data_IF_793172101085
#
_entry.id   IF_793172101085
#
_cell.length_a   1.000
_cell.length_b   1.000
_cell.length_c   1.000
_cell.angle_alpha   90.00
_cell.angle_beta   90.00
_cell.angle_gamma   90.00
#
_symmetry.space_group_name_H-M   'P 1'
#
loop_
_entity.id
_entity.type
_entity.pdbx_description
1 polymer ?
#
# COMPACT_ATOMS: atom_id res chain seq x y z
N UNK A 1 29.51 -9.91 -12.44
CA UNK A 1 30.92 -10.53 -12.85
C UNK A 1 32.23 -10.37 -12.21
N UNK A 2 32.67 -9.35 -13.06
CA UNK A 2 34.44 -8.62 -12.53
C UNK A 2 34.44 -8.26 -10.96
N UNK A 3 33.53 -7.76 -10.82
CA UNK A 3 33.59 -7.02 -9.52
C UNK A 3 33.63 -8.16 -8.53
N UNK A 4 32.46 -8.70 -8.91
CA UNK A 4 32.15 -10.06 -6.97
C UNK A 4 33.86 -10.62 -7.60
N UNK A 5 34.38 -10.92 -8.22
CA UNK A 5 35.31 -11.53 -8.36
C UNK A 5 36.63 -11.09 -7.78
N UNK A 6 36.91 -10.12 -8.33
CA UNK A 6 37.71 -9.07 -7.85
C UNK A 6 37.87 -9.30 -6.36
N UNK A 7 36.15 -8.66 -6.11
CA UNK A 7 35.93 -8.78 -4.14
C UNK A 7 36.40 -9.85 -3.39
N UNK A 8 36.08 -11.24 -4.14
CA UNK A 8 36.74 -12.39 -3.73
C UNK A 8 38.02 -12.71 -3.81
N UNK A 9 38.61 -12.08 -4.29
CA UNK A 9 40.00 -12.53 -4.56
C UNK A 9 40.51 -11.33 -3.43
N UNK A 10 40.29 -10.21 -3.28
CA UNK A 10 41.05 -9.61 -1.94
C UNK A 10 40.42 -10.12 -0.68
N UNK A 11 39.72 -10.85 -1.10
CA UNK A 11 39.17 -11.58 0.34
C UNK A 11 40.22 -12.56 1.03
N UNK A 12 40.66 -13.11 -0.23
CA UNK A 12 41.28 -14.69 0.14
C UNK A 12 42.38 -13.94 0.19
N UNK A 13 43.23 -12.86 -0.51
CA UNK A 13 44.45 -12.23 -0.28
C UNK A 13 44.70 -12.22 1.30
N UNK A 14 43.91 -11.62 1.86
CA UNK A 14 43.43 -11.45 3.43
C UNK A 14 43.90 -12.31 3.75
N UNK A 15 42.66 -13.22 3.44
CA UNK A 15 43.10 -14.57 4.66
C UNK A 15 43.92 -15.00 4.84
N UNK A 16 45.10 -15.25 3.34
CA UNK A 16 46.44 -16.02 2.77
C UNK A 16 47.50 -15.14 3.90
N UNK A 17 47.23 -13.84 3.46
CA UNK A 17 48.40 -12.93 4.41
C UNK A 17 47.79 -13.25 6.35
N UNK A 18 46.75 -13.39 6.72
CA UNK A 18 46.68 -13.51 7.77
C UNK A 18 47.36 -14.98 8.64
N UNK A 19 47.37 -16.08 7.68
CA UNK A 19 47.99 -17.14 7.67
C UNK A 19 49.28 -17.29 7.90
N UNK A 20 50.14 -16.45 7.17
CA UNK A 20 51.24 -16.22 6.63
C UNK A 20 51.82 -15.62 7.86
N UNK A 21 50.87 -14.29 8.87
CA UNK A 21 51.97 -13.36 9.28
C UNK A 21 51.10 -12.32 10.27
N UNK A 22 50.36 -12.55 11.68
CA UNK A 22 49.11 -12.38 12.01
C UNK A 22 49.32 -11.31 12.44
N UNK A 23 50.61 -10.57 13.14
CA UNK A 23 50.85 -9.22 13.74
C UNK A 23 51.16 -7.89 12.85
N UNK A 24 51.05 -8.58 11.62
CA UNK A 24 51.41 -7.47 10.12
C UNK A 24 50.30 -7.28 9.35
N UNK A 25 49.49 -8.30 9.65
CA UNK A 25 49.05 -8.81 8.36
C UNK A 25 47.59 -7.67 7.70
N UNK A 26 47.30 -7.20 8.88
CA UNK A 26 46.53 -5.89 8.26
C UNK A 26 46.75 -4.36 7.70
N UNK A 27 47.98 -3.94 8.23
CA UNK A 27 48.54 -2.84 7.70
C UNK A 27 49.22 -3.65 6.47
N UNK A 28 49.57 -4.74 6.26
CA UNK A 28 50.44 -5.07 5.05
C UNK A 28 48.89 -5.44 4.17
N UNK A 29 47.91 -5.93 3.99
CA UNK A 29 46.71 -6.04 3.41
C UNK A 29 46.08 -4.33 3.09
N UNK A 30 45.80 -3.48 4.20
CA UNK A 30 45.30 -2.59 3.66
C UNK A 30 46.48 -1.86 2.39
N UNK A 31 47.54 -1.55 2.25
CA UNK A 31 48.46 -1.51 1.73
C UNK A 31 48.34 -1.62 0.20
N UNK A 32 48.57 -3.15 0.29
CA UNK A 32 48.32 -4.00 -1.01
C UNK A 32 46.98 -3.54 -1.72
N UNK A 33 45.93 -3.92 -0.60
CA UNK A 33 44.30 -3.73 -1.65
C UNK A 33 43.75 -2.62 -1.57
N UNK A 34 44.21 -1.34 -1.31
CA UNK A 34 43.91 -0.10 -0.88
C UNK A 34 43.37 0.75 -2.89
N UNK A 35 44.36 0.60 -3.28
CA UNK A 35 43.80 1.23 -4.85
C UNK A 35 42.51 0.00 -5.77
N UNK A 36 43.09 -0.83 -5.48
CA UNK A 36 41.41 -2.10 -5.59
C UNK A 36 40.31 -1.92 -5.01
N UNK A 37 39.92 -1.81 -3.84
CA UNK A 37 39.27 -1.30 -3.08
C UNK A 37 38.50 0.06 -3.32
N UNK A 38 39.63 1.12 -3.48
CA UNK A 38 39.31 2.90 -4.01
C UNK A 38 38.10 2.46 -5.46
N UNK A 39 38.36 1.51 -6.32
CA UNK A 39 38.19 1.65 -7.38
C UNK A 39 37.26 0.38 -7.62
N UNK A 40 36.83 0.34 -6.48
CA UNK A 40 35.21 -0.81 -6.21
C UNK A 40 34.23 0.35 -5.66
N UNK A 41 34.59 1.13 -4.84
CA UNK A 41 33.91 2.07 -4.44
C UNK A 41 33.37 3.08 -5.09
N UNK A 42 34.43 3.63 -6.12
CA UNK A 42 34.44 4.86 -6.98
C UNK A 42 33.30 4.24 -8.18
N UNK A 43 33.36 2.79 -8.64
CA UNK A 43 32.29 2.07 -9.20
C UNK A 43 30.72 2.15 -8.64
N UNK A 44 30.50 1.62 -7.70
CA UNK A 44 29.55 1.66 -6.43
C UNK A 44 29.14 2.48 -6.55
N UNK A 45 29.71 3.98 -5.94
CA UNK A 45 29.15 5.08 -5.89
C UNK A 45 28.83 5.81 -7.69
N UNK A 46 29.45 5.51 -8.80
CA UNK A 46 28.45 5.64 -10.12
C UNK A 46 27.45 5.18 -9.80
N UNK A 47 27.05 4.04 -9.91
CA UNK A 47 25.82 3.28 -10.03
C UNK A 47 24.82 4.00 -8.99
N UNK A 48 24.83 4.32 -7.87
CA UNK A 48 24.29 5.05 -6.83
C UNK A 48 23.64 6.57 -7.66
N UNK A 49 24.98 7.53 -8.44
CA UNK A 49 24.97 8.66 -8.60
C UNK A 49 23.94 8.23 -9.54
N UNK A 50 23.93 7.40 -10.39
CA UNK A 50 23.02 7.07 -11.70
C UNK A 50 21.16 8.05 -11.70
N UNK A 51 20.70 8.26 -12.63
CA UNK A 51 19.64 9.11 -13.06
C UNK A 51 18.53 7.40 -12.49
N UNK A 52 17.90 7.53 -11.34
CA UNK A 52 17.12 6.74 -11.35
C UNK A 52 15.61 7.22 -11.56
N UNK A 53 15.22 5.79 -12.45
CA UNK A 53 13.21 5.80 -13.25
C UNK A 53 12.92 4.99 -13.14
N UNK A 54 11.47 5.02 -12.86
CA UNK A 54 10.45 3.80 -13.11
C UNK A 54 10.83 3.09 -13.99
N UNK A 55 11.52 3.63 -15.15
CA UNK A 55 11.73 2.66 -16.35
C UNK A 55 12.17 1.69 -16.59
N UNK A 56 13.31 2.22 -15.82
CA UNK A 56 14.64 1.23 -15.86
C UNK A 56 14.62 0.13 -14.84
N UNK A 57 13.99 0.24 -13.39
CA UNK A 57 13.89 0.19 -11.87
C UNK A 57 14.37 -1.29 -12.03
N UNK A 58 13.64 -2.58 -12.78
CA UNK A 58 14.21 -3.58 -12.62
C UNK A 58 15.67 -3.91 -13.16
N UNK A 59 16.05 -3.16 -14.33
CA UNK A 59 18.22 -3.24 -15.04
C UNK A 59 18.28 -2.40 -13.74
N UNK A 60 18.35 -1.72 -12.58
CA UNK A 60 18.89 -0.68 -11.62
C UNK A 60 18.79 -1.73 -10.68
N UNK A 61 17.55 -2.13 -10.40
CA UNK A 61 17.79 -3.19 -9.13
C UNK A 61 18.17 -4.71 -9.60
N UNK A 62 19.02 -4.95 -10.16
CA UNK A 62 19.86 -5.97 -10.95
C UNK A 62 21.03 -5.98 -10.99
N UNK A 63 21.67 -4.42 -10.89
CA UNK A 63 23.12 -4.00 -11.00
C UNK A 63 23.51 -4.16 -9.37
N UNK A 64 22.16 -3.55 -8.81
CA UNK A 64 22.09 -3.02 -7.33
C UNK A 64 22.55 -4.24 -6.44
N UNK A 65 22.08 -5.58 -6.71
CA UNK A 65 21.87 -6.81 -6.50
C UNK A 65 23.04 -7.16 -6.36
N UNK A 66 24.19 -7.28 -7.38
CA UNK A 66 25.23 -7.36 -7.72
C UNK A 66 26.17 -6.81 -6.80
N UNK A 67 26.19 -5.35 -6.61
CA UNK A 67 26.73 -4.62 -6.12
C UNK A 67 26.17 -4.89 -3.95
N UNK A 68 25.74 -4.99 -3.88
CA UNK A 68 25.47 -5.69 -2.08
C UNK A 68 26.60 -6.56 -2.17
N UNK A 69 26.33 -7.49 -2.41
CA UNK A 69 26.83 -8.44 -2.04
C UNK A 69 28.30 -8.42 -2.18
N UNK A 70 29.04 -7.02 -3.32
CA UNK A 70 30.27 -6.97 -3.02
C UNK A 70 30.76 -5.78 -1.44
N UNK A 71 29.58 -4.65 -1.68
CA UNK A 71 29.58 -3.81 -0.59
C UNK A 71 29.51 -4.68 0.85
N UNK A 72 28.85 -5.67 1.10
CA UNK A 72 28.85 -6.62 2.03
C UNK A 72 29.53 -7.19 2.57
N UNK A 73 31.02 -7.55 1.23
CA UNK A 73 32.00 -8.44 1.80
C UNK A 73 33.04 -7.29 2.05
N UNK A 74 33.02 -6.19 1.65
CA UNK A 74 34.07 -5.19 2.15
C UNK A 74 33.66 -4.24 3.18
N UNK A 75 32.77 -4.48 3.35
CA UNK A 75 32.56 -3.24 5.01
C UNK A 75 33.21 -3.78 5.86
N UNK A 76 33.86 -4.36 6.11
CA UNK A 76 34.16 -5.26 7.37
C UNK A 76 35.90 -4.86 7.29
N UNK A 77 36.37 -4.84 5.95
CA UNK A 77 38.02 -3.76 5.49
C UNK A 77 37.90 -2.52 6.12
N UNK A 78 39.47 -2.64 6.81
CA UNK A 78 40.36 -1.58 7.04
C UNK A 78 40.76 -0.71 6.04
N UNK A 79 40.36 0.47 5.34
CA UNK A 79 40.86 1.24 4.45
C UNK A 79 40.75 2.55 4.48
N UNK A 80 41.05 3.21 3.66
CA UNK A 80 41.24 4.96 3.29
C UNK A 80 39.79 5.57 3.80
N UNK A 81 38.19 4.88 2.46
CA UNK A 81 36.84 5.22 2.33
C UNK A 81 35.87 4.16 2.95
N UNK A 82 36.65 2.87 4.09
CA UNK A 82 35.91 2.34 4.77
C UNK A 82 34.11 2.79 5.15
N UNK A 83 34.55 3.94 5.73
CA UNK A 83 33.31 4.58 6.34
C UNK A 83 32.01 4.85 5.20
N UNK A 84 32.70 4.82 4.20
CA UNK A 84 31.65 4.99 2.53
C UNK A 84 30.85 4.13 2.19
N UNK A 85 30.89 2.88 2.74
CA UNK A 85 30.37 1.50 2.26
C UNK A 85 28.64 1.57 2.76
N UNK A 86 28.63 2.40 3.73
CA UNK A 86 27.26 2.10 4.38
C UNK A 86 26.17 3.39 3.78
N UNK A 87 27.04 4.54 3.81
CA UNK A 87 26.52 5.91 3.28
C UNK A 87 26.60 5.41 1.45
N UNK A 88 26.81 4.93 0.54
CA UNK A 88 26.56 4.22 -0.19
C UNK A 88 25.09 3.54 -0.44
N UNK A 89 24.99 2.59 0.25
CA UNK A 89 23.69 1.68 0.22
C UNK A 89 22.95 2.59 1.20
N UNK A 90 22.65 3.64 1.70
CA UNK A 90 21.53 4.72 2.13
C UNK A 90 21.61 5.57 1.18
N UNK A 91 22.90 6.24 0.06
CA UNK A 91 22.17 6.63 -1.18
C UNK A 91 21.10 5.73 -1.73
N UNK A 92 21.12 4.62 -2.12
CA UNK A 92 20.40 3.63 -3.57
C UNK A 92 18.58 3.61 -2.59
N UNK A 93 18.89 3.36 -0.70
CA UNK A 93 17.70 3.40 -0.41
C UNK A 93 16.79 5.10 -0.67
N UNK A 94 17.57 6.16 -0.55
CA UNK A 94 16.84 7.22 -0.90
C UNK A 94 16.33 7.38 -2.13
N UNK A 95 17.42 6.87 -3.16
CA UNK A 95 17.14 6.87 -4.47
C UNK A 95 15.80 6.60 -4.50
N UNK A 96 15.41 5.07 -4.25
CA UNK A 96 14.36 4.23 -4.37
C UNK A 96 12.84 5.02 -3.99
N UNK A 97 13.06 5.64 -2.70
CA UNK A 97 12.07 6.87 -2.21
C UNK A 97 11.74 7.71 -3.45
N UNK A 98 13.08 8.42 -3.63
CA UNK A 98 12.93 9.43 -4.67
C UNK A 98 12.12 9.24 -6.23
N UNK A 99 12.16 7.87 -6.43
CA UNK A 99 11.85 6.97 -7.91
C UNK A 99 9.84 6.78 -7.62
N UNK A 100 9.41 6.60 -6.20
CA UNK A 100 8.22 6.27 -6.06
C UNK A 100 7.92 7.40 -5.74
N UNK A 101 8.47 8.84 -5.19
CA UNK A 101 8.07 10.22 -5.11
C UNK A 101 7.60 10.92 -6.38
N UNK A 102 8.69 10.72 -7.49
CA UNK A 102 9.13 11.13 -8.58
C UNK A 102 7.50 10.20 -9.94
N UNK A 103 7.05 9.47 -9.53
CA UNK A 103 5.54 8.54 -10.30
C UNK A 103 5.30 9.93 -10.64
N UNK A 104 4.68 9.79 -11.62
CA UNK A 104 3.84 10.66 -12.17
C UNK A 104 2.02 10.07 -11.75
N UNK A 105 2.15 11.27 -11.17
CA UNK A 105 0.39 11.56 -10.49
C UNK A 105 -1.17 11.39 -11.58
N UNK A 106 -0.18 11.20 -12.95
CA UNK A 106 -1.31 11.24 -14.26
C UNK A 106 -1.67 9.33 -14.03
N UNK A 107 -2.85 8.97 -13.34
CA UNK A 107 -2.93 7.54 -14.00
C UNK A 107 -4.52 7.90 -15.35
N UNK A 108 -4.81 8.67 -15.80
CA UNK A 108 -5.49 8.89 -17.28
C UNK A 108 -4.83 8.25 -18.10
N UNK A 109 -3.51 8.04 -18.96
CA UNK A 109 -3.05 7.26 -19.59
C UNK A 109 -3.11 5.65 -19.31
N UNK A 110 -3.58 5.28 -17.52
CA UNK A 110 -4.19 4.06 -17.43
C UNK A 110 -5.08 3.78 -16.63
N UNK A 111 -6.40 4.33 -17.46
CA UNK A 111 -7.51 4.43 -16.43
C UNK A 111 -8.22 2.99 -16.62
N UNK A 112 -7.33 2.04 -17.33
CA UNK A 112 -8.00 0.38 -16.80
C UNK A 112 -6.75 -0.16 -15.79
N UNK A 113 -6.01 0.60 -14.82
CA UNK A 113 -5.16 0.05 -13.85
C UNK A 113 -5.73 0.54 -12.81
N UNK A 114 -6.06 -0.27 -11.59
CA UNK A 114 -6.46 0.44 -10.53
C UNK A 114 -5.61 0.25 -9.65
N UNK A 115 -4.13 -0.30 -9.92
CA UNK A 115 -2.91 -0.21 -9.49
C UNK A 115 -2.10 1.28 -10.07
N UNK A 116 -1.56 1.63 -9.10
CA UNK A 116 -0.66 2.88 -9.56
C UNK A 116 0.96 2.38 -9.53
N UNK A 117 1.55 3.21 -10.87
CA UNK A 117 2.91 2.76 -11.12
C UNK A 117 4.12 2.67 -10.01
N UNK A 118 3.91 3.75 -8.98
CA UNK A 118 4.34 4.02 -7.55
C UNK A 118 4.48 2.79 -6.71
N UNK A 119 2.85 2.17 -6.84
CA UNK A 119 2.69 0.82 -5.55
C UNK A 119 3.67 -0.42 -6.56
N UNK A 120 3.77 -0.30 -7.74
CA UNK A 120 4.47 -1.68 -8.39
C UNK A 120 5.98 -1.74 -8.53
N UNK A 121 6.36 -0.10 -8.55
CA UNK A 121 8.32 0.36 -7.79
C UNK A 121 8.28 -0.19 -6.86
N UNK A 122 7.39 0.38 -5.15
CA UNK A 122 7.72 -0.52 -4.23
C UNK A 122 7.34 -1.88 -4.52
N UNK A 123 6.76 -2.45 -4.91
CA UNK A 123 6.60 -4.36 -4.75
C UNK A 123 8.23 -4.66 -5.60
N UNK A 124 8.82 -4.01 -6.18
CA UNK A 124 9.56 -4.26 -6.73
C UNK A 124 11.02 -4.07 -5.90
N UNK A 125 10.86 -3.18 -5.63
CA UNK A 125 12.20 -2.56 -4.77
C UNK A 125 12.03 -3.47 -3.43
N UNK A 126 11.12 -4.14 -2.43
CA UNK A 126 10.49 -4.73 -1.22
C UNK A 126 11.03 -6.27 -2.12
N UNK A 127 10.77 -6.93 -3.10
CA UNK A 127 11.62 -8.25 -3.66
C UNK A 127 12.96 -8.13 -3.52
N UNK A 128 13.54 -6.85 -3.92
CA UNK A 128 14.93 -6.91 -3.41
C UNK A 128 15.58 -6.76 -2.35
N UNK A 129 14.60 -6.03 -1.35
CA UNK A 129 15.39 -6.19 -0.01
C UNK A 129 14.88 -7.18 0.81
N UNK A 130 14.31 -8.17 0.38
CA UNK A 130 13.67 -9.81 0.65
C UNK A 130 15.04 -10.25 0.41
N UNK A 131 15.47 -10.35 -0.97
CA UNK A 131 16.73 -11.36 -1.05
C UNK A 131 17.90 -10.86 -0.38
N UNK A 132 17.72 -9.73 -0.33
CA UNK A 132 19.06 -8.78 0.36
C UNK A 132 19.20 -8.41 1.33
N UNK A 133 17.94 -8.47 1.95
CA UNK A 133 17.94 -8.11 3.82
C UNK A 133 18.95 -8.41 4.85
N UNK A 134 19.44 -9.06 5.12
CA UNK A 134 20.41 -9.61 5.74
C UNK A 134 21.54 -8.33 5.78
N UNK A 135 22.14 -8.86 4.35
CA UNK A 135 23.14 -7.97 3.92
C UNK A 135 22.87 -6.45 3.83
N UNK A 136 21.81 -6.09 3.13
CA UNK A 136 21.39 -4.64 3.70
C UNK A 136 21.39 -3.93 4.74
N UNK A 137 20.75 -4.98 6.20
CA UNK A 137 20.42 -4.29 7.21
C UNK A 137 21.67 -4.32 7.82
N UNK A 138 22.99 -4.52 7.73
CA UNK A 138 23.58 -5.33 8.47
C UNK A 138 25.34 -3.98 7.81
N UNK A 139 25.07 -3.86 6.71
CA UNK A 139 25.92 -2.77 5.87
C UNK A 139 25.46 -0.96 6.36
N UNK A 140 24.02 -1.13 6.61
CA UNK A 140 23.31 0.08 7.01
C UNK A 140 24.06 0.42 8.71
N UNK A 141 24.01 -0.77 9.70
CA UNK A 141 23.79 -0.87 11.03
C UNK A 141 25.44 -0.14 11.08
N UNK A 142 26.34 -0.12 10.46
CA UNK A 142 27.33 0.13 10.56
C UNK A 142 28.27 1.55 10.13
N UNK A 143 27.18 1.89 9.87
CA UNK A 143 27.21 3.56 9.20
C UNK A 143 25.97 4.59 10.41
N UNK A 144 25.50 3.72 11.38
CA UNK A 144 24.75 4.24 12.26
C UNK A 144 23.25 4.96 11.11
N UNK A 145 22.95 4.20 10.00
CA UNK A 145 21.88 4.50 9.16
C UNK A 145 20.13 4.03 10.02
N UNK A 146 19.57 4.44 8.97
CA UNK A 146 18.08 3.89 9.83
C UNK A 146 17.82 2.67 9.52
N UNK A 147 17.29 1.66 10.62
CA UNK A 147 17.56 0.14 10.03
C UNK A 147 16.10 -0.39 9.49
N UNK A 148 14.94 1.13 8.90
CA UNK A 148 13.82 0.58 8.86
C UNK A 148 13.28 0.66 7.17
N UNK A 149 14.43 0.28 6.11
CA UNK A 149 14.11 1.22 5.05
C UNK A 149 12.97 0.71 4.48
N UNK A 150 12.39 -0.44 4.25
CA UNK A 150 11.38 -1.08 3.87
C UNK A 150 9.86 -0.22 4.26
N UNK A 151 9.60 0.26 5.64
CA UNK A 151 8.81 0.66 6.66
C UNK A 151 8.77 2.74 5.97
N UNK A 152 10.17 2.92 6.04
CA UNK A 152 10.06 4.47 5.17
C UNK A 152 9.69 4.52 3.96
N UNK A 153 9.91 3.23 2.91
CA UNK A 153 9.03 3.72 1.46
C UNK A 153 7.92 3.31 1.44
N UNK A 154 7.14 2.69 2.49
CA UNK A 154 5.82 2.11 2.70
C UNK A 154 5.24 3.54 3.09
N UNK A 155 5.71 4.79 4.26
CA UNK A 155 4.99 5.34 4.36
C UNK A 155 5.44 6.48 3.47
N UNK A 156 6.07 6.64 2.49
CA UNK A 156 6.33 7.42 1.08
C UNK A 156 5.53 6.92 0.16
N UNK A 157 5.22 5.52 -0.15
CA UNK A 157 3.94 5.42 -1.32
C UNK A 157 2.49 5.82 -0.24
N UNK A 158 2.35 5.59 1.10
CA UNK A 158 1.01 6.31 1.17
C UNK A 158 0.85 7.98 0.84
N UNK A 159 1.64 8.28 1.31
CA UNK A 159 1.64 10.19 1.46
C UNK A 159 1.47 10.05 -0.65
N UNK A 160 2.33 9.46 -0.83
CA UNK A 160 2.12 9.27 -2.58
C UNK A 160 0.78 9.44 -3.24
N UNK A 161 0.32 8.08 -2.13
CA UNK A 161 -1.00 7.98 -3.05
C UNK A 161 -2.09 8.65 -2.40
N UNK A 162 -2.09 9.40 -1.37
CA UNK A 162 -3.06 10.38 -0.78
C UNK A 162 -3.22 11.32 -1.31
N UNK A 163 -1.60 12.25 -1.62
CA UNK A 163 -1.24 13.01 -2.41
C UNK A 163 -2.54 12.76 -4.22
N UNK A 164 -2.09 11.50 -4.79
CA UNK A 164 -2.40 11.08 -6.29
C UNK A 164 -4.19 11.60 -6.18
N UNK A 165 -4.62 10.53 -4.95
CA UNK A 165 -5.55 10.54 -4.93
C UNK A 165 -7.01 11.67 -4.71
N UNK A 166 -6.57 12.57 -4.17
CA UNK A 166 -6.89 14.44 -4.06
C UNK A 166 -6.67 14.90 -5.22
N UNK A 167 -5.37 15.06 -6.01
CA UNK A 167 -5.81 15.23 -7.35
C UNK A 167 -6.63 14.54 -8.56
N UNK A 168 -6.87 13.96 -8.41
CA UNK A 168 -7.41 12.35 -9.58
C UNK A 168 -8.91 12.75 -9.29
N UNK A 169 -9.32 12.41 -8.21
CA UNK A 169 -10.49 12.32 -7.58
C UNK A 169 -11.01 13.02 -6.83
N UNK A 170 -12.49 13.70 -7.47
CA UNK A 170 -13.25 14.63 -6.67
C UNK A 170 -14.19 14.01 -5.35
N UNK A 171 -14.55 13.05 -5.78
CA UNK A 171 -15.41 11.87 -4.83
C UNK A 171 -13.97 11.47 -3.57
N UNK A 172 -14.70 12.03 -2.26
CA UNK A 172 -13.91 10.84 -1.36
C UNK A 172 -14.16 9.49 -1.55
N UNK A 173 -15.17 9.18 -1.73
CA UNK A 173 -15.17 7.63 -1.42
C UNK A 173 -14.19 6.98 -2.56
N UNK A 174 -13.82 7.78 -3.95
CA UNK A 174 -13.04 6.73 -4.85
C UNK A 174 -11.40 6.97 -4.47
N UNK A 175 -11.40 8.31 -3.36
CA UNK A 175 -10.00 8.46 -3.09
C UNK A 175 -9.87 7.11 -1.99
N UNK A 176 -10.64 6.76 -1.21
CA UNK A 176 -10.75 6.02 -0.65
C UNK A 176 -10.54 4.73 -1.30
N UNK A 177 -11.21 3.95 -2.21
CA UNK A 177 -11.17 2.91 -3.03
C UNK A 177 -9.97 3.11 -3.89
N UNK A 178 -9.31 4.04 -4.54
CA UNK A 178 -8.30 4.19 -4.75
C UNK A 178 -6.82 3.94 -4.31
N UNK A 179 -6.92 4.44 -2.83
CA UNK A 179 -5.99 4.05 -2.07
C UNK A 179 -6.09 2.60 -1.14
N UNK A 180 -7.11 2.28 -1.26
CA UNK A 180 -7.29 1.01 -0.33
C UNK A 180 -7.01 0.01 -1.51
N UNK A 181 -7.13 0.04 -3.23
CA UNK A 181 -6.82 -1.15 -4.25
C UNK A 181 -5.22 -1.10 -4.10
N UNK A 182 -4.29 -0.05 -3.46
CA UNK A 182 -3.00 -0.04 -3.85
C UNK A 182 -2.81 -0.60 -2.81
N UNK A 183 -3.15 -0.54 -1.23
CA UNK A 183 -2.57 -1.06 0.28
C UNK A 183 -3.03 -2.37 -0.03
N UNK A 184 -4.05 -2.80 -0.78
CA UNK A 184 -3.79 -4.47 -0.56
C UNK A 184 -3.14 -5.24 -1.80
N UNK A 185 -3.19 -4.80 -2.62
CA UNK A 185 -2.11 -4.97 -3.85
C UNK A 185 -0.89 -5.47 -2.95
N UNK A 186 -0.40 -4.19 -1.73
CA UNK A 186 1.02 -4.32 -1.21
C UNK A 186 1.00 -5.52 -0.29
N UNK A 187 -0.12 -5.63 0.02
CA UNK A 187 -0.88 -6.99 1.42
C UNK A 187 -0.64 -8.28 0.53
N UNK A 188 -1.17 -8.04 -0.56
CA UNK A 188 -1.36 -9.55 -0.85
C UNK A 188 0.30 -9.68 -1.83
N UNK A 189 0.94 -9.24 -2.25
CA UNK A 189 2.06 -9.23 -2.32
C UNK A 189 3.08 -9.73 -1.42
N UNK A 190 2.97 -9.15 -0.43
CA UNK A 190 3.69 -9.56 1.45
C UNK A 190 3.20 -10.74 1.87
N UNK A 191 1.68 -11.30 1.34
CA UNK A 191 1.43 -12.22 2.07
C UNK A 191 2.08 -14.08 1.42
N UNK A 192 2.39 -13.17 0.11
CA UNK A 192 3.18 -14.57 -0.29
C UNK A 192 4.75 -14.86 -0.16
N UNK A 193 5.05 -13.51 0.23
CA UNK A 193 7.14 -13.35 -0.16
C UNK A 193 7.15 -12.74 1.69
N UNK A 194 6.61 -12.87 1.98
CA UNK A 194 7.33 -11.92 3.41
C UNK A 194 8.03 -10.57 3.48
N UNK A 195 7.91 -9.66 2.40
CA UNK A 195 8.47 -8.81 2.21
C UNK A 195 8.54 -7.63 2.95
N UNK A 196 7.64 -7.65 4.32
CA UNK A 196 7.69 -6.09 5.10
C UNK A 196 8.54 -6.71 6.77
N UNK A 197 8.83 -6.28 7.71
CA UNK A 197 9.14 -6.41 8.67
C UNK A 197 7.76 -6.28 9.24
N UNK A 198 7.37 -6.99 10.28
CA UNK A 198 6.17 -7.53 11.25
C UNK A 198 5.22 -6.51 11.49
N UNK A 199 5.76 -5.28 11.81
CA UNK A 199 5.37 -3.75 12.68
C UNK A 199 5.04 -3.32 11.49
N UNK A 200 5.65 -2.90 10.20
CA UNK A 200 5.19 -1.97 9.07
C UNK A 200 3.65 -3.23 8.69
N UNK A 201 3.81 -4.58 8.55
CA UNK A 201 2.39 -5.40 8.12
C UNK A 201 1.05 -4.83 8.84
N UNK A 202 1.72 -4.74 10.59
CA UNK A 202 0.57 -4.62 11.42
C UNK A 202 -0.03 -3.14 11.44
N UNK A 203 0.62 -2.23 10.61
CA UNK A 203 0.69 -0.45 10.29
C UNK A 203 0.01 -0.40 9.12
N UNK A 204 0.13 -1.70 8.10
CA UNK A 204 -0.54 -1.01 6.87
C UNK A 204 -1.63 -2.41 7.10
N UNK A 205 -2.43 -3.15 7.68
CA UNK A 205 -3.51 -3.38 7.76
C UNK A 205 -4.45 -2.55 9.38
N UNK A 206 -3.91 -1.79 9.76
CA UNK A 206 -4.57 -1.00 10.90
C UNK A 206 -4.99 -0.29 9.51
N UNK A 207 -4.22 0.55 9.09
CA UNK A 207 -4.30 1.77 7.89
C UNK A 207 -5.51 1.18 6.77
N UNK A 208 -5.39 0.06 6.21
CA UNK A 208 -7.05 -0.70 5.60
C UNK A 208 -8.09 -1.18 6.41
N UNK A 209 -8.01 -1.25 7.68
CA UNK A 209 -9.21 -1.58 8.32
C UNK A 209 -9.60 0.07 8.50
N UNK A 210 -8.81 1.09 8.92
CA UNK A 210 -9.62 2.02 9.27
C UNK A 210 -9.72 2.88 7.86
N UNK A 211 -9.32 2.97 6.87
CA UNK A 211 -9.65 3.37 5.48
C UNK A 211 -11.00 3.06 4.82
N UNK A 212 -11.23 1.23 5.71
CA UNK A 212 -12.16 0.39 5.19
C UNK A 212 -13.89 1.16 6.11
N UNK A 213 -13.29 1.19 7.01
CA UNK A 213 -14.07 1.72 8.14
C UNK A 213 -14.92 3.37 8.15
N UNK A 214 -13.40 4.44 7.02
CA UNK A 214 -14.27 5.78 7.89
C UNK A 214 -15.54 5.49 6.02
N UNK A 215 -14.49 4.99 4.75
CA UNK A 215 -15.70 4.77 3.62
C UNK A 215 -16.81 4.22 4.01
N UNK A 216 -17.46 3.37 4.98
CA UNK A 216 -18.38 3.22 5.42
C UNK A 216 -18.98 3.89 6.19
N UNK A 217 -18.28 4.29 7.16
CA UNK A 217 -19.24 5.39 7.90
C UNK A 217 -19.98 6.43 7.12
N UNK A 218 -19.06 7.10 5.94
CA UNK A 218 -19.33 8.25 5.60
C UNK A 218 -20.66 8.02 4.53
N UNK A 219 -20.37 6.87 3.65
CA UNK A 219 -21.59 6.28 3.43
C UNK A 219 -22.49 5.42 3.76
N UNK A 220 -22.20 4.27 4.33
CA UNK A 220 -23.27 3.50 3.80
C UNK A 220 -23.80 3.46 5.98
N UNK A 221 -23.04 3.89 6.39
CA UNK A 221 -24.06 4.31 7.67
C UNK A 221 -24.57 5.32 7.88
N UNK A 222 -24.19 6.64 7.13
CA UNK A 222 -24.44 7.84 6.92
C UNK A 222 -26.37 7.45 6.61
N UNK A 223 -26.36 6.69 5.39
CA UNK A 223 -27.53 6.28 4.59
C UNK A 223 -28.57 5.55 5.40
N UNK A 224 -27.89 4.61 6.11
CA UNK A 224 -28.82 3.96 7.62
C UNK A 224 -29.23 4.70 8.85
N UNK A 225 -28.41 5.76 8.94
CA UNK A 225 -29.14 6.96 9.87
C UNK A 225 -30.36 7.69 9.62
N UNK A 226 -30.41 7.89 8.18
CA UNK A 226 -31.92 8.34 7.33
C UNK A 226 -33.00 7.59 7.88
N UNK A 227 -32.83 5.87 8.05
CA UNK A 227 -33.93 5.19 8.50
C UNK A 227 -33.98 5.80 10.13
N UNK A 228 -33.41 6.12 11.00
CA UNK A 228 -33.72 6.51 11.90
C UNK A 228 -33.64 7.87 12.61
N UNK A 229 -35.06 8.55 12.56
CA UNK A 229 -35.22 10.00 13.06
C UNK A 229 -35.18 9.99 14.32
N UNK A 230 -34.29 11.20 15.23
CA UNK A 230 -34.52 11.31 16.69
C UNK A 230 -33.24 10.42 17.20
N UNK A 231 -32.45 11.42 18.02
CA UNK A 231 -31.00 10.79 18.32
C UNK A 231 -31.28 10.57 19.92
N UNK A 232 -32.01 9.42 19.47
CA UNK A 232 -31.72 8.15 20.99
C UNK A 232 -31.78 6.54 20.50
N UNK A 233 -30.93 6.16 20.41
CA UNK A 233 -30.61 4.85 20.40
C UNK A 233 -31.28 4.11 20.15
N UNK A 234 -31.53 3.31 19.07
CA UNK A 234 -32.21 2.18 19.16
C UNK A 234 -33.29 1.53 18.92
N UNK A 235 -34.15 2.59 19.06
CA UNK A 235 -36.03 2.78 19.18
C UNK A 235 -36.42 2.92 17.84
N UNK A 236 -36.54 2.31 16.71
CA UNK A 236 -37.70 2.49 15.66
C UNK A 236 -39.45 3.09 16.50
N UNK A 237 -38.96 4.38 17.09
CA UNK A 237 -40.64 3.76 18.19
C UNK A 237 -41.59 5.01 17.23
N UNK A 238 -41.24 5.19 15.88
CA UNK A 238 -42.05 6.08 14.67
C UNK A 238 -41.58 6.21 13.37
N UNK A 239 -41.17 5.13 12.68
CA UNK A 239 -41.09 5.11 11.07
C UNK A 239 -42.00 5.65 10.66
N UNK A 240 -41.39 6.71 9.36
CA UNK A 240 -41.92 7.74 8.64
C UNK A 240 -41.75 7.67 7.63
N UNK A 241 -42.83 7.67 6.18
CA UNK A 241 -42.54 7.05 4.78
C UNK A 241 -41.97 8.05 3.93
N UNK A 242 -41.28 9.50 4.87
CA UNK A 242 -40.39 9.95 4.47
C UNK A 242 -38.57 9.75 4.18
N UNK A 243 -38.81 9.08 5.96
CA UNK A 243 -37.77 8.75 6.06
C UNK A 243 -36.87 7.47 5.13
N UNK A 244 -38.25 6.75 4.55
CA UNK A 244 -38.03 5.77 3.26
C UNK A 244 -37.86 6.03 2.39
N UNK A 245 -38.36 7.39 1.76
CA UNK A 245 -38.55 8.09 0.22
C UNK A 245 -36.51 9.03 0.69
N UNK A 246 -36.51 9.33 1.87
CA UNK A 246 -34.86 9.69 1.66
C UNK A 246 -34.05 8.63 1.21
N UNK A 247 -34.00 7.90 2.18
CA UNK A 247 -32.96 6.47 2.34
C UNK A 247 -33.17 6.00 0.83
N UNK A 248 -33.92 5.88 -0.30
CA UNK A 248 -34.36 5.50 -1.67
C UNK A 248 -33.63 6.05 -2.26
N UNK A 249 -33.75 7.33 -1.92
CA UNK A 249 -32.73 8.94 -2.83
C UNK A 249 -31.46 8.55 -2.38
N UNK A 250 -31.20 8.68 -1.64
CA UNK A 250 -29.33 8.72 -1.23
C UNK A 250 -29.31 7.08 -1.56
N UNK A 251 -29.60 6.28 -1.46
CA UNK A 251 -28.82 5.35 -1.83
C UNK A 251 -29.04 4.67 -3.28
N UNK A 252 -29.91 5.11 -4.06
CA UNK A 252 -29.71 5.27 -5.81
C UNK A 252 -28.73 6.28 -5.63
N UNK A 253 -28.42 7.21 -4.97
CA UNK A 253 -27.31 8.12 -5.68
C UNK A 253 -26.08 7.28 -5.51
N UNK A 254 -25.81 6.93 -4.14
CA UNK A 254 -24.46 5.78 -4.14
C UNK A 254 -24.52 5.12 -4.71
N UNK A 255 -25.22 4.30 -5.31
CA UNK A 255 -25.21 2.85 -5.95
C UNK A 255 -25.22 3.29 -7.35
N UNK A 256 -25.71 4.63 -8.12
CA UNK A 256 -25.68 4.72 -9.77
C UNK A 256 -23.92 5.07 -9.78
N UNK A 257 -23.52 5.88 -8.35
CA UNK A 257 -21.65 6.19 -8.72
C UNK A 257 -20.97 5.42 -8.17
N UNK A 258 -20.97 4.53 -7.51
CA UNK A 258 -20.42 3.57 -7.20
C UNK A 258 -20.18 2.16 -7.84
N UNK A 259 -21.61 1.49 -8.57
CA UNK A 259 -21.30 0.49 -9.40
C UNK A 259 -20.63 0.74 -10.60
N UNK A 260 -19.47 1.72 -10.79
CA UNK A 260 -19.17 1.54 -11.59
C UNK A 260 -17.51 1.80 -11.57
N UNK A 261 -17.13 1.90 -9.62
CA UNK A 261 -15.77 1.77 -9.92
C UNK A 261 -14.90 0.65 -9.98
N UNK A 262 -13.55 1.01 -10.03
CA UNK A 262 -12.43 0.12 -9.97
C UNK A 262 -12.32 -0.53 -8.96
N UNK A 263 -11.98 -1.93 -8.36
CA UNK A 263 -12.14 -2.06 -7.36
C UNK A 263 -11.21 -3.98 -7.38
N UNK A 264 -10.59 -4.03 -6.63
CA UNK A 264 -9.81 -5.42 -6.57
C UNK A 264 -10.89 -6.63 -6.00
N UNK A 265 -10.63 -7.86 -6.66
CA UNK A 265 -11.70 -8.48 -6.51
C UNK A 265 -11.94 -8.72 -4.49
N UNK A 266 -10.70 -9.13 -3.83
CA UNK A 266 -10.80 -9.64 -2.37
C UNK A 266 -11.61 -8.52 -2.02
N UNK A 267 -11.05 -7.26 -2.19
CA UNK A 267 -11.69 -5.81 -1.28
C UNK A 267 -13.01 -5.59 -2.03
N UNK A 268 -13.31 -5.95 -3.29
CA UNK A 268 -14.66 -6.02 -3.69
C UNK A 268 -15.53 -6.58 -2.99
N UNK A 269 -15.69 -8.02 -2.34
CA UNK A 269 -16.32 -8.89 -2.04
C UNK A 269 -16.43 -8.24 -0.58
N UNK A 270 -15.65 -7.93 0.07
CA UNK A 270 -15.30 -7.56 1.46
C UNK A 270 -16.37 -6.36 2.05
N UNK A 271 -16.06 -5.72 0.67
CA UNK A 271 -16.31 -4.60 1.33
C UNK A 271 -18.23 -4.37 0.67
N UNK A 272 -19.10 -5.05 -0.44
CA UNK A 272 -20.14 -5.96 -1.18
C UNK A 272 -20.40 -6.66 0.42
N UNK A 273 -19.88 -7.54 1.24
CA UNK A 273 -20.42 -8.61 2.30
C UNK A 273 -20.71 -7.18 3.38
N UNK A 274 -19.78 -6.34 3.99
CA UNK A 274 -20.14 -5.20 5.25
C UNK A 274 -21.26 -4.65 4.95
N UNK A 275 -21.89 -4.28 3.52
CA UNK A 275 -22.39 -3.39 3.30
C UNK A 275 -23.58 -3.82 3.25
N UNK A 276 -23.97 -5.46 2.84
CA UNK A 276 -25.12 -6.14 3.23
C UNK A 276 -25.33 -5.88 4.46
N UNK A 277 -24.44 -6.62 5.36
CA UNK A 277 -24.55 -6.72 6.89
C UNK A 277 -24.64 -5.65 7.52
N UNK A 278 -24.14 -4.42 7.04
CA UNK A 278 -24.45 -3.29 7.89
C UNK A 278 -26.38 -2.52 7.21
N UNK A 279 -27.18 -2.89 6.38
CA UNK A 279 -27.59 -1.67 5.33
C UNK A 279 -29.08 -2.85 5.52
N UNK A 280 -29.20 -4.10 5.25
CA UNK A 280 -30.01 -5.01 4.63
C UNK A 280 -31.01 -5.45 6.49
N UNK A 281 -30.34 -5.97 7.37
CA UNK A 281 -31.18 -6.07 8.44
C UNK A 281 -31.93 -4.49 8.84
N UNK A 282 -31.19 -3.26 8.91
CA UNK A 282 -31.72 -2.04 9.58
C UNK A 282 -32.58 -1.97 8.74
N UNK A 283 -32.35 -2.06 7.08
CA UNK A 283 -34.13 -1.91 6.58
C UNK A 283 -34.90 -3.01 6.67
N UNK A 284 -34.35 -3.87 6.99
CA UNK A 284 -35.58 -5.09 6.79
C UNK A 284 -36.48 -4.37 8.17
N UNK A 285 -35.63 -4.60 9.39
CA UNK A 285 -36.21 -4.13 10.68
C UNK A 285 -37.60 -2.74 10.43
N UNK A 286 -36.59 -1.89 10.10
CA UNK A 286 -37.41 -0.63 9.50
C UNK A 286 -38.91 -0.68 8.63
N UNK A 287 -38.85 -1.68 7.82
CA UNK A 287 -40.09 -2.01 6.66
C UNK A 287 -40.88 -2.94 7.92
N UNK A 288 -40.51 -3.80 8.82
CA UNK A 288 -41.83 -4.41 9.82
C UNK A 288 -42.09 -3.51 10.52
N UNK A 289 -41.54 -2.55 11.91
CA UNK A 289 -41.75 -1.71 12.36
C UNK A 289 -42.52 -0.40 11.14
N UNK A 290 -42.61 -0.17 10.41
CA UNK A 290 -43.74 0.58 9.28
C UNK A 290 -44.77 0.06 8.92
N UNK A 291 -44.94 -1.49 9.22
CA UNK A 291 -46.37 -2.07 9.03
C UNK A 291 -46.96 -2.40 9.96
N UNK A 292 -46.11 -2.19 11.38
CA UNK A 292 -46.91 -2.32 12.47
C UNK A 292 -47.46 -1.40 13.12
N UNK A 293 -47.52 -0.37 12.34
CA UNK A 293 -48.07 0.94 12.55
C UNK A 293 -49.07 1.54 12.08
N UNK A 294 -50.12 1.19 12.77
CA UNK A 294 -51.38 1.08 12.49
C UNK A 294 -51.96 2.54 11.91
N UNK A 295 -51.47 3.55 12.04
CA UNK A 295 -52.02 4.76 12.04
C UNK A 295 -51.53 5.47 10.01
N UNK A 296 -51.16 4.65 9.66
CA UNK A 296 -51.36 4.91 8.17
C UNK A 296 -51.89 3.95 7.16
N UNK A 297 -52.45 2.86 7.57
CA UNK A 297 -53.26 1.74 7.00
C UNK A 297 -54.34 2.49 6.20
N UNK A 298 -55.01 3.45 6.95
CA UNK A 298 -56.06 4.47 6.30
C UNK A 298 -55.71 5.16 5.28
N UNK A 299 -54.27 5.54 5.10
CA UNK A 299 -53.97 6.35 3.92
C UNK A 299 -53.41 5.30 2.81
N UNK A 300 -53.19 3.62 3.26
CA UNK A 300 -52.58 2.43 2.23
C UNK A 300 -53.56 3.03 1.04
N UNK A 301 -54.98 2.93 0.98
CA UNK A 301 -55.94 2.85 -0.17
C UNK A 301 -56.14 4.46 -0.94
N UNK A 302 -55.38 4.87 0.08
CA UNK A 302 -55.53 6.67 -1.31
C UNK A 302 -54.54 6.63 -1.92
N UNK A 303 -53.17 5.85 -2.09
CA UNK A 303 -51.99 6.59 -2.46
C UNK A 303 -51.08 4.90 -2.83
N UNK A 304 -51.75 4.32 -3.94
CA UNK A 304 -51.55 3.58 -4.54
C UNK A 304 -51.20 4.36 -5.74
N UNK A 305 -50.98 5.66 -6.60
CA UNK A 305 -51.08 6.02 -7.33
C UNK A 305 -49.75 7.00 -7.90
N UNK A 306 -48.24 7.06 -6.87
CA UNK A 306 -47.33 7.80 -7.35
C UNK A 306 -46.15 6.98 -7.13
N UNK A 307 -46.18 6.59 -7.87
CA UNK A 307 -44.88 5.12 -7.87
C UNK A 307 -43.36 5.70 -7.79
N UNK A 308 -43.13 4.79 -6.39
CA UNK A 308 -41.47 4.45 -6.30
C UNK A 308 -42.04 2.91 -5.78
N UNK A 309 -41.38 2.18 -6.65
CA UNK A 309 -41.25 0.74 -6.17
C UNK A 309 -40.65 0.12 -4.68
N UNK A 310 -41.23 0.37 -3.74
CA UNK A 310 -40.44 -0.25 -1.86
C UNK A 310 -39.72 -1.17 -2.61
N UNK A 311 -38.26 -1.31 -2.52
CA UNK A 311 -37.54 -2.47 -2.83
C UNK A 311 -37.76 -3.61 -1.81
N UNK A 312 -37.64 -5.15 -1.84
CA UNK A 312 -37.59 -6.14 -0.87
C UNK A 312 -36.19 -5.99 0.02
N UNK A 313 -36.02 -6.02 0.82
CA UNK A 313 -34.65 -6.22 1.86
C UNK A 313 -33.76 -7.63 0.78
N UNK A 314 -34.19 -8.28 0.44
CA UNK A 314 -33.81 -9.19 -0.54
C UNK A 314 -33.29 -8.51 -2.02
N UNK A 315 -33.88 -7.80 -2.51
CA UNK A 315 -33.64 -7.15 -3.83
C UNK A 315 -32.46 -5.88 -3.25
N UNK A 316 -32.95 -5.85 -2.41
CA UNK A 316 -31.75 -4.67 -1.95
C UNK A 316 -30.26 -4.79 -1.78
N UNK A 317 -30.40 -6.22 -1.04
CA UNK A 317 -29.44 -7.32 -1.34
C UNK A 317 -28.90 -7.62 -2.32
N UNK A 318 -29.47 -8.20 -3.40
CA UNK A 318 -28.66 -8.01 -4.58
C UNK A 318 -28.55 -7.04 -5.40
N UNK A 319 -28.98 -5.44 -5.42
CA UNK A 319 -28.22 -4.37 -5.82
C UNK A 319 -27.02 -3.62 -5.33
N UNK A 320 -26.93 -4.07 -4.25
CA UNK A 320 -25.65 -4.00 -3.05
C UNK A 320 -24.22 -5.07 -4.04
N UNK A 321 -25.01 -6.67 -4.42
CA UNK A 321 -23.80 -7.29 -4.97
C UNK A 321 -23.33 -7.16 -6.10
N UNK A 322 -24.29 -6.19 -6.72
CA UNK A 322 -23.78 -5.80 -7.88
C UNK A 322 -22.74 -4.69 -8.02
N UNK A 323 -22.62 -3.73 -6.42
CA UNK A 323 -21.63 -2.67 -6.64
C UNK A 323 -20.23 -3.06 -7.32
N UNK A 324 -19.67 -2.27 -8.13
CA UNK A 324 -17.90 -2.33 -8.59
C UNK A 324 -17.67 -3.16 -9.45
N UNK A 325 -18.93 -3.49 -10.49
CA UNK A 325 -18.64 -4.67 -11.56
C UNK A 325 -18.47 -4.19 -12.99
N UNK A 326 -17.34 -3.28 -12.77
CA UNK A 326 -16.77 -2.42 -14.12
C UNK A 326 -15.37 -2.72 -14.44
#
# INVERSE_FOLDING_TARGET
MRLKTTTKLVCLSKQQLHEQNQELAEERFAVVSEQSLELILEVACSFCDARWSRVHILQQLTVFDALVDVLFNIKDLHFSRSGEVAGIINKMVNAFKGVIQRTSNDIRGSKESTIHPATLVLVQVLEFFWRNGDMVQSILESGDYNTGPCSDMLDCLVSKLKECSEMIFQEKGQRCIFFLNNLIYVLQKECHSGLLPRNAVSDLNSLIDQSIKSYLEEYWVALVRCLCLDGDSLTLRKPRRSSLDKFTEEFCTIYDSQRTWKVQPWLKARLREQIVELVVPEYEKFLMALQENPGSWLTRMRRARSEKPIHTAERLGQLIRELFER
#
